data_IF_540372726637
#
_entry.id   IF_540372726637
#
_cell.length_a   1.000
_cell.length_b   1.000
_cell.length_c   1.000
_cell.angle_alpha   90.00
_cell.angle_beta   90.00
_cell.angle_gamma   90.00
#
_symmetry.space_group_name_H-M   'P 1'
#
loop_
_entity.id
_entity.type
_entity.pdbx_description
1 polymer ?
2 non-polymer ?
3 non-polymer ?
4 non-polymer ?
5 water ?
#
# COMPACT_ATOMS: atom_id res chain seq x y z
N UNK A 20 1.28 21.79 5.84
CA UNK A 20 0.40 21.25 6.91
C UNK A 20 0.33 19.74 6.79
N UNK A 21 0.00 19.26 5.59
CA UNK A 21 -0.15 17.82 5.33
C UNK A 21 1.07 17.23 4.70
N UNK A 22 2.24 17.68 5.18
CA UNK A 22 3.47 17.24 4.57
C UNK A 22 3.57 15.73 4.62
N UNK A 23 3.27 15.11 5.76
CA UNK A 23 3.43 13.64 5.92
C UNK A 23 2.60 12.85 4.92
N UNK A 24 1.33 13.22 4.78
CA UNK A 24 0.45 12.49 3.85
C UNK A 24 0.94 12.61 2.40
N UNK A 25 1.19 13.85 1.97
CA UNK A 25 1.67 14.09 0.62
C UNK A 25 3.00 13.39 0.38
N UNK A 26 3.88 13.42 1.36
CA UNK A 26 5.17 12.74 1.26
C UNK A 26 4.97 11.23 1.06
N UNK A 27 4.05 10.64 1.83
CA UNK A 27 3.73 9.22 1.71
C UNK A 27 3.16 8.86 0.35
N UNK A 28 2.26 9.69 -0.17
CA UNK A 28 1.65 9.40 -1.46
C UNK A 28 2.73 9.47 -2.55
N UNK A 29 3.60 10.46 -2.47
CA UNK A 29 4.73 10.56 -3.41
C UNK A 29 5.62 9.32 -3.31
N UNK A 30 5.92 8.90 -2.08
CA UNK A 30 6.80 7.74 -1.90
C UNK A 30 6.24 6.48 -2.56
N UNK A 31 4.94 6.23 -2.36
CA UNK A 31 4.35 4.97 -2.85
C UNK A 31 4.16 4.97 -4.37
N UNK A 32 4.33 6.15 -4.96
CA UNK A 32 4.32 6.32 -6.42
C UNK A 32 5.71 6.31 -7.03
N UNK A 33 6.70 5.94 -6.23
CA UNK A 33 8.03 5.61 -6.79
C UNK A 33 8.09 4.11 -7.03
N UNK A 34 8.72 3.72 -8.14
CA UNK A 34 8.92 2.33 -8.46
C UNK A 34 9.89 1.71 -7.47
N UNK A 35 9.49 0.61 -6.81
CA UNK A 35 10.36 0.06 -5.77
C UNK A 35 11.61 -0.65 -6.31
N UNK A 36 11.61 -0.94 -7.61
CA UNK A 36 12.76 -1.58 -8.25
C UNK A 36 13.74 -0.58 -8.85
N UNK A 37 13.25 0.50 -9.46
CA UNK A 37 14.11 1.53 -10.09
C UNK A 37 14.37 2.73 -9.17
N UNK A 38 13.46 2.98 -8.21
CA UNK A 38 13.52 4.17 -7.35
C UNK A 38 12.99 5.45 -7.96
N UNK A 39 12.50 5.38 -9.19
CA UNK A 39 12.10 6.56 -9.93
C UNK A 39 10.61 6.79 -9.78
N UNK A 40 10.20 8.05 -9.86
CA UNK A 40 8.78 8.36 -9.86
C UNK A 40 8.03 7.71 -11.03
N UNK A 41 6.90 7.08 -10.74
CA UNK A 41 6.00 6.56 -11.78
C UNK A 41 5.09 7.68 -12.34
N UNK A 42 4.94 8.75 -11.57
CA UNK A 42 4.18 9.94 -11.91
C UNK A 42 5.01 11.14 -11.52
N UNK A 43 5.02 12.18 -12.36
CA UNK A 43 5.78 13.39 -12.03
C UNK A 43 5.37 13.89 -10.66
N UNK A 44 6.36 14.34 -9.89
CA UNK A 44 6.11 14.75 -8.52
C UNK A 44 5.13 15.92 -8.41
N UNK A 45 5.24 16.92 -9.28
CA UNK A 45 4.29 18.04 -9.27
C UNK A 45 2.88 17.60 -9.71
N UNK A 46 2.80 16.67 -10.66
CA UNK A 46 1.53 16.10 -11.07
C UNK A 46 0.88 15.38 -9.89
N UNK A 47 1.67 14.65 -9.12
CA UNK A 47 1.11 13.99 -7.94
C UNK A 47 0.47 15.03 -7.00
N UNK A 48 1.20 16.11 -6.70
CA UNK A 48 0.69 17.20 -5.85
C UNK A 48 -0.62 17.75 -6.39
N UNK A 49 -0.68 18.00 -7.69
CA UNK A 49 -1.86 18.59 -8.30
C UNK A 49 -3.06 17.65 -8.19
N UNK A 50 -2.83 16.36 -8.46
CA UNK A 50 -3.90 15.37 -8.38
C UNK A 50 -4.42 15.23 -6.95
N UNK A 51 -3.51 15.15 -6.00
CA UNK A 51 -3.92 15.04 -4.61
C UNK A 51 -4.73 16.27 -4.17
N UNK A 52 -4.26 17.47 -4.51
CA UNK A 52 -4.98 18.70 -4.15
C UNK A 52 -6.36 18.77 -4.82
N UNK A 53 -6.42 18.45 -6.10
CA UNK A 53 -7.69 18.45 -6.85
C UNK A 53 -8.68 17.39 -6.34
N UNK A 54 -8.18 16.22 -5.98
CA UNK A 54 -9.04 15.14 -5.48
C UNK A 54 -9.51 15.46 -4.06
N UNK A 55 -8.60 16.03 -3.27
CA UNK A 55 -8.87 16.45 -1.92
C UNK A 55 -7.85 15.83 -0.99
N UNK A 56 -7.23 16.66 -0.15
CA UNK A 56 -6.17 16.20 0.75
C UNK A 56 -6.74 15.67 2.07
N UNK A 57 -8.03 15.88 2.31
CA UNK A 57 -8.66 15.32 3.49
C UNK A 57 -8.53 13.80 3.52
N UNK A 58 -8.69 13.25 4.71
CA UNK A 58 -8.82 11.79 4.88
C UNK A 58 -10.21 11.52 5.40
N UNK A 59 -10.93 10.68 4.66
CA UNK A 59 -12.30 10.29 4.96
C UNK A 59 -12.42 8.76 4.96
N UNK A 60 -13.36 8.23 5.73
CA UNK A 60 -13.62 6.78 5.67
C UNK A 60 -14.35 6.42 4.37
N UNK A 61 -13.77 5.46 3.66
CA UNK A 61 -14.47 4.84 2.51
C UNK A 61 -15.31 3.64 2.87
N UNK A 62 -14.76 2.75 3.69
CA UNK A 62 -15.50 1.55 4.12
C UNK A 62 -14.92 1.00 5.40
N UNK A 63 -15.82 0.65 6.32
CA UNK A 63 -15.44 0.00 7.54
C UNK A 63 -15.70 -1.50 7.40
N UNK A 64 -14.72 -2.30 7.80
CA UNK A 64 -14.80 -3.75 7.84
C UNK A 64 -14.63 -4.25 9.28
N UNK A 65 -14.93 -5.53 9.52
CA UNK A 65 -14.77 -6.06 10.87
C UNK A 65 -13.36 -5.86 11.39
N UNK A 66 -12.38 -6.00 10.51
CA UNK A 66 -10.99 -6.09 10.87
C UNK A 66 -10.21 -4.80 10.67
N UNK A 67 -10.86 -3.76 10.14
CA UNK A 67 -10.16 -2.50 9.95
C UNK A 67 -10.98 -1.55 9.09
N UNK A 68 -10.30 -0.50 8.64
CA UNK A 68 -10.96 0.60 7.95
C UNK A 68 -10.13 1.02 6.73
N UNK A 69 -10.81 1.20 5.60
CA UNK A 69 -10.21 1.76 4.40
C UNK A 69 -10.58 3.23 4.28
N UNK A 70 -9.54 4.02 4.08
CA UNK A 70 -9.61 5.47 4.11
C UNK A 70 -9.36 6.06 2.75
N UNK A 71 -10.14 7.07 2.40
CA UNK A 71 -9.99 7.73 1.10
C UNK A 71 -9.63 9.19 1.29
N UNK A 72 -9.71 9.98 0.21
CA UNK A 72 -10.15 9.58 -1.10
C UNK A 72 -9.33 8.51 -1.77
N UNK A 73 -9.95 7.84 -2.74
CA UNK A 73 -9.23 6.95 -3.63
C UNK A 73 -8.52 7.88 -4.62
N UNK A 74 -7.20 7.97 -4.56
CA UNK A 74 -6.44 8.78 -5.51
C UNK A 74 -6.07 7.92 -6.71
N UNK A 75 -6.33 8.44 -7.91
CA UNK A 75 -6.07 7.73 -9.15
C UNK A 75 -4.99 8.40 -9.95
N UNK A 76 -4.14 7.58 -10.56
CA UNK A 76 -3.03 8.08 -11.37
C UNK A 76 -2.87 7.18 -12.58
N UNK A 77 -2.14 7.71 -13.56
CA UNK A 77 -1.64 6.94 -14.71
C UNK A 77 -0.12 7.04 -14.69
N UNK A 78 0.53 5.90 -14.69
CA UNK A 78 2.01 5.90 -14.64
C UNK A 78 2.59 6.38 -15.98
N UNK A 79 3.89 6.70 -16.00
CA UNK A 79 4.52 7.19 -17.21
C UNK A 79 4.47 6.15 -18.33
N UNK A 80 4.38 4.87 -17.97
CA UNK A 80 4.20 3.80 -18.95
C UNK A 80 2.75 3.31 -19.14
N UNK A 81 1.79 4.10 -18.67
CA UNK A 81 0.39 3.96 -19.06
C UNK A 81 -0.47 3.03 -18.24
N UNK A 82 0.02 2.67 -17.06
CA UNK A 82 -0.72 1.78 -16.15
C UNK A 82 -1.53 2.61 -15.17
N UNK A 83 -2.69 2.09 -14.79
CA UNK A 83 -3.52 2.75 -13.78
C UNK A 83 -3.06 2.38 -12.39
N UNK A 84 -2.82 3.41 -11.60
CA UNK A 84 -2.34 3.27 -10.23
C UNK A 84 -3.39 3.87 -9.30
N UNK A 85 -3.49 3.30 -8.10
CA UNK A 85 -4.47 3.71 -7.09
C UNK A 85 -3.72 3.87 -5.79
N UNK A 86 -3.93 4.97 -5.09
CA UNK A 86 -3.37 5.16 -3.76
C UNK A 86 -4.52 5.30 -2.80
N UNK A 87 -4.44 4.52 -1.74
CA UNK A 87 -5.39 4.71 -0.64
C UNK A 87 -4.71 4.48 0.69
N UNK A 88 -5.49 4.62 1.76
CA UNK A 88 -4.97 4.50 3.10
C UNK A 88 -5.81 3.46 3.87
N UNK A 89 -5.27 3.02 4.99
CA UNK A 89 -5.96 2.07 5.80
C UNK A 89 -5.51 2.03 7.24
N UNK A 90 -6.36 1.41 8.03
CA UNK A 90 -6.18 1.27 9.46
C UNK A 90 -6.56 -0.15 9.90
N UNK A 91 -5.85 -0.69 10.87
CA UNK A 91 -6.27 -1.88 11.59
C UNK A 91 -5.96 -1.71 13.06
N UNK A 92 -6.79 -2.29 13.92
CA UNK A 92 -6.48 -2.28 15.37
C UNK A 92 -5.06 -2.84 15.64
N UNK A 93 -4.30 -2.21 16.53
CA UNK A 93 -2.87 -2.49 16.67
C UNK A 93 -2.13 -1.21 16.28
N UNK A 94 -2.80 -0.36 15.51
CA UNK A 94 -2.33 0.99 15.26
C UNK A 94 -2.75 1.91 16.40
N UNK A 96 -5.32 4.21 17.03
CA UNK A 96 -3.94 4.66 16.99
C UNK A 96 -3.74 6.09 16.51
N UNK A 97 -2.47 6.44 16.33
CA UNK A 97 -2.10 7.58 15.55
C UNK A 97 -1.36 7.06 14.31
N UNK A 98 -1.82 5.95 13.74
CA UNK A 98 -1.14 5.33 12.57
C UNK A 98 -2.09 5.15 11.38
N UNK A 99 -1.59 5.47 10.19
CA UNK A 99 -2.25 5.19 8.95
C UNK A 99 -1.25 4.51 7.99
N UNK A 100 -1.72 3.52 7.25
CA UNK A 100 -0.89 2.86 6.25
C UNK A 100 -1.33 3.38 4.85
N UNK A 101 -0.38 3.93 4.07
CA UNK A 101 -0.64 4.44 2.71
C UNK A 101 -0.06 3.39 1.76
N UNK A 102 -0.76 3.07 0.70
CA UNK A 102 -0.30 2.06 -0.24
C UNK A 102 -0.72 2.39 -1.65
N UNK A 103 0.08 1.94 -2.60
CA UNK A 103 -0.17 2.12 -4.02
C UNK A 103 -0.30 0.73 -4.66
N UNK A 104 -1.42 0.53 -5.35
CA UNK A 104 -1.71 -0.67 -6.10
C UNK A 104 -1.77 -0.29 -7.57
N UNK A 105 -1.25 -1.15 -8.41
CA UNK A 105 -1.27 -0.92 -9.85
C UNK A 105 -2.07 -2.02 -10.52
N UNK A 106 -2.97 -1.59 -11.40
CA UNK A 106 -3.87 -2.50 -12.07
C UNK A 106 -3.10 -3.32 -13.07
N UNK A 107 -3.37 -4.62 -12.98
CA UNK A 107 -2.84 -5.67 -13.83
C UNK A 107 -3.99 -6.39 -14.55
N UNK A 108 -3.62 -7.16 -15.56
CA UNK A 108 -4.56 -8.00 -16.32
C UNK A 108 -5.74 -8.58 -15.50
N UNK A 109 -5.44 -9.36 -14.46
CA UNK A 109 -6.49 -10.06 -13.71
C UNK A 109 -6.64 -9.60 -12.24
N UNK A 110 -5.99 -8.50 -11.87
CA UNK A 110 -6.14 -7.99 -10.51
C UNK A 110 -5.32 -6.74 -10.31
N UNK A 111 -4.46 -6.78 -9.33
CA UNK A 111 -3.68 -5.65 -8.97
C UNK A 111 -2.37 -6.18 -8.46
N UNK A 112 -1.34 -5.35 -8.55
CA UNK A 112 -0.11 -5.60 -7.84
C UNK A 112 0.07 -4.52 -6.79
N UNK A 113 0.69 -4.89 -5.67
CA UNK A 113 1.06 -3.95 -4.62
C UNK A 113 2.42 -3.33 -4.95
N UNK A 114 2.43 -2.03 -5.27
CA UNK A 114 3.68 -1.37 -5.65
C UNK A 114 4.51 -0.97 -4.46
N UNK A 115 3.89 -0.33 -3.48
CA UNK A 115 4.63 0.27 -2.38
C UNK A 115 3.74 0.63 -1.23
N UNK A 116 4.35 0.80 -0.09
CA UNK A 116 3.65 1.02 1.17
C UNK A 116 4.45 2.02 1.99
N UNK A 117 3.75 2.88 2.73
CA UNK A 117 4.40 3.76 3.71
C UNK A 117 3.50 3.85 4.92
N UNK A 118 4.02 3.48 6.08
CA UNK A 118 3.27 3.54 7.32
C UNK A 118 3.59 4.89 7.93
N UNK A 119 2.56 5.68 8.23
CA UNK A 119 2.74 6.99 8.87
C UNK A 119 2.34 6.88 10.33
N UNK A 120 3.28 7.15 11.22
CA UNK A 120 2.98 7.12 12.63
C UNK A 120 2.92 8.54 13.12
N UNK A 121 1.71 9.01 13.36
CA UNK A 121 1.50 10.40 13.74
C UNK A 121 1.75 10.61 15.25
N UNK A 122 1.75 9.51 16.01
CA UNK A 122 2.06 9.52 17.45
C UNK A 122 3.56 9.75 17.68
N UNK A 123 4.39 9.20 16.80
CA UNK A 123 5.85 9.34 16.88
C UNK A 123 6.32 10.49 16.00
N UNK A 135 11.50 1.39 8.14
CA UNK A 135 11.75 2.05 6.87
C UNK A 135 12.36 1.07 5.88
N UNK A 136 13.61 0.65 6.14
CA UNK A 136 14.13 -0.54 5.47
C UNK A 136 13.25 -1.74 5.83
N UNK A 137 12.71 -1.78 7.05
CA UNK A 137 11.78 -2.82 7.48
C UNK A 137 10.54 -2.79 6.58
N UNK A 138 10.09 -1.58 6.27
CA UNK A 138 8.87 -1.44 5.47
C UNK A 138 9.03 -2.00 4.05
N UNK A 139 10.26 -2.05 3.54
CA UNK A 139 10.49 -2.59 2.19
C UNK A 139 10.27 -4.10 2.14
N UNK A 140 10.16 -4.75 3.29
CA UNK A 140 9.82 -6.17 3.33
C UNK A 140 8.39 -6.40 2.82
N UNK A 141 7.59 -5.33 2.79
CA UNK A 141 6.15 -5.43 2.47
C UNK A 141 5.82 -5.23 0.97
N UNK A 142 6.79 -4.84 0.15
CA UNK A 142 6.52 -4.56 -1.26
C UNK A 142 7.74 -4.70 -2.14
N UNK A 143 7.54 -4.89 -3.44
CA UNK A 143 6.28 -5.06 -4.15
C UNK A 143 5.76 -6.50 -3.97
N UNK A 144 4.48 -6.71 -4.27
CA UNK A 144 3.87 -8.04 -4.26
C UNK A 144 3.09 -8.19 -5.56
N UNK A 145 3.33 -9.29 -6.30
CA UNK A 145 2.65 -9.45 -7.58
C UNK A 145 1.18 -9.88 -7.38
N UNK A 146 0.37 -9.83 -8.44
CA UNK A 146 -1.02 -10.15 -8.30
C UNK A 146 -1.35 -11.50 -7.66
N UNK A 147 -0.57 -12.53 -7.95
CA UNK A 147 -0.81 -13.86 -7.39
C UNK A 147 -0.57 -13.88 -5.87
N UNK A 148 0.38 -13.06 -5.39
CA UNK A 148 0.55 -12.85 -3.96
C UNK A 148 -0.63 -12.21 -3.28
N UNK A 149 -1.18 -11.15 -3.88
CA UNK A 149 -2.35 -10.49 -3.30
C UNK A 149 -3.59 -11.39 -3.35
N UNK A 150 -3.70 -12.21 -4.39
CA UNK A 150 -4.82 -13.13 -4.53
C UNK A 150 -4.73 -14.20 -3.46
N UNK A 151 -3.51 -14.57 -3.08
CA UNK A 151 -3.23 -15.56 -2.00
C UNK A 151 -3.65 -14.98 -0.64
N UNK A 152 -3.54 -13.66 -0.53
CA UNK A 152 -3.72 -12.93 0.74
C UNK A 152 -2.35 -12.70 1.36
N UNK A 153 -2.07 -11.48 1.79
CA UNK A 153 -0.80 -11.21 2.47
C UNK A 153 -0.79 -11.76 3.89
N UNK A 154 0.37 -12.23 4.34
CA UNK A 154 0.51 -12.71 5.70
C UNK A 154 1.96 -12.59 6.10
N UNK A 155 2.19 -12.36 7.38
CA UNK A 155 3.56 -12.36 7.89
C UNK A 155 4.13 -13.79 7.87
N UNK A 156 5.46 -13.93 7.81
CA UNK A 156 6.07 -15.26 7.64
C UNK A 156 5.77 -16.23 8.79
N UNK A 157 5.61 -15.70 10.01
CA UNK A 157 5.26 -16.51 11.19
C UNK A 157 3.99 -17.28 10.89
N UNK A 158 3.04 -16.61 10.25
CA UNK A 158 1.76 -17.20 9.97
C UNK A 158 1.90 -18.31 8.90
N UNK A 159 2.92 -18.20 8.05
CA UNK A 159 3.19 -19.19 7.01
C UNK A 159 4.15 -20.31 7.49
N UNK A 160 4.50 -20.30 8.78
CA UNK A 160 5.38 -21.29 9.35
C UNK A 160 6.88 -21.06 9.19
N UNK A 161 7.29 -19.80 9.12
CA UNK A 161 8.70 -19.44 8.89
C UNK A 161 9.30 -20.21 7.70
N UNK A 162 8.70 -20.05 6.51
CA UNK A 162 9.21 -20.76 5.35
C UNK A 162 10.58 -20.24 4.94
N UNK A 163 11.38 -21.11 4.34
CA UNK A 163 12.68 -20.72 3.86
C UNK A 163 12.47 -19.82 2.66
N UNK A 164 13.45 -18.96 2.42
CA UNK A 164 13.40 -18.05 1.30
C UNK A 164 13.77 -16.66 1.75
N UNK A 165 14.36 -15.90 0.83
CA UNK A 165 14.68 -14.51 1.06
C UNK A 165 13.37 -13.73 1.21
N UNK A 166 13.42 -12.53 1.79
CA UNK A 166 12.22 -11.69 1.79
C UNK A 166 11.65 -11.54 0.38
N UNK A 167 12.55 -11.43 -0.59
CA UNK A 167 12.15 -11.23 -1.97
C UNK A 167 11.43 -12.47 -2.58
N UNK A 168 11.88 -13.68 -2.25
CA UNK A 168 11.20 -14.88 -2.73
C UNK A 168 9.82 -15.03 -2.07
N UNK A 169 9.76 -14.72 -0.78
CA UNK A 169 8.53 -14.86 -0.04
C UNK A 169 7.49 -13.84 -0.49
N UNK A 170 7.92 -12.62 -0.82
CA UNK A 170 6.96 -11.58 -1.28
C UNK A 170 6.16 -12.03 -2.48
N UNK A 171 6.80 -12.78 -3.37
CA UNK A 171 6.12 -13.29 -4.56
C UNK A 171 4.94 -14.18 -4.23
N UNK A 172 4.97 -14.78 -3.04
CA UNK A 172 3.91 -15.67 -2.54
C UNK A 172 2.92 -14.92 -1.63
N UNK A 173 3.10 -13.61 -1.49
CA UNK A 173 2.29 -12.81 -0.56
C UNK A 173 2.71 -12.92 0.90
N UNK A 174 3.95 -13.35 1.14
CA UNK A 174 4.44 -13.54 2.48
C UNK A 174 5.46 -12.44 2.78
N UNK A 175 5.24 -11.73 3.88
CA UNK A 175 6.09 -10.64 4.34
C UNK A 175 7.00 -11.19 5.41
N UNK A 176 8.31 -11.19 5.12
CA UNK A 176 9.28 -11.76 6.03
C UNK A 176 9.69 -10.68 7.01
N UNK A 177 9.33 -10.86 8.27
CA UNK A 177 9.72 -9.92 9.33
C UNK A 177 10.29 -10.61 10.57
N UNK A 178 10.25 -11.95 10.60
CA UNK A 178 10.61 -12.71 11.79
C UNK A 178 12.06 -12.49 12.22
N UNK A 179 12.91 -12.08 11.29
CA UNK A 179 14.32 -11.82 11.57
C UNK A 179 14.61 -10.37 12.03
N UNK A 180 13.62 -9.49 11.96
CA UNK A 180 13.75 -8.12 12.45
C UNK A 180 13.45 -8.07 13.95
C UNK A 186 4.32 -2.58 13.90
N UNK A 187 3.28 -3.04 14.59
CA UNK A 187 2.83 -4.43 14.45
C UNK A 187 2.67 -4.81 12.97
N UNK A 188 3.58 -5.67 12.45
CA UNK A 188 3.44 -6.08 11.06
C UNK A 188 2.13 -6.76 10.70
N UNK A 189 1.54 -7.58 11.59
CA UNK A 189 0.24 -8.17 11.28
C UNK A 189 -0.84 -7.12 11.01
N UNK A 190 -0.81 -6.00 11.76
CA UNK A 190 -1.79 -4.94 11.58
C UNK A 190 -1.58 -4.26 10.23
N UNK A 191 -0.33 -4.08 9.85
CA UNK A 191 -0.01 -3.52 8.51
C UNK A 191 -0.54 -4.43 7.39
N UNK A 192 -0.23 -5.72 7.48
CA UNK A 192 -0.74 -6.70 6.53
C UNK A 192 -2.27 -6.67 6.46
N UNK A 193 -2.93 -6.57 7.61
CA UNK A 193 -4.40 -6.55 7.63
C UNK A 193 -4.93 -5.35 6.86
N UNK A 194 -4.39 -4.17 7.17
CA UNK A 194 -4.75 -2.94 6.46
C UNK A 194 -4.58 -3.09 4.92
N UNK A 195 -3.44 -3.62 4.52
CA UNK A 195 -3.13 -3.85 3.10
C UNK A 195 -4.16 -4.79 2.46
N UNK A 196 -4.47 -5.88 3.16
CA UNK A 196 -5.44 -6.82 2.67
C UNK A 196 -6.83 -6.18 2.50
N UNK A 197 -7.21 -5.31 3.44
CA UNK A 197 -8.48 -4.61 3.32
C UNK A 197 -8.53 -3.65 2.15
N UNK A 198 -7.44 -2.91 1.94
CA UNK A 198 -7.37 -1.99 0.83
C UNK A 198 -7.52 -2.73 -0.50
N UNK A 199 -6.88 -3.89 -0.59
CA UNK A 199 -7.02 -4.75 -1.77
C UNK A 199 -8.46 -5.22 -1.96
N UNK A 200 -9.09 -5.66 -0.86
CA UNK A 200 -10.49 -6.05 -0.92
C UNK A 200 -11.34 -4.93 -1.47
N UNK A 201 -11.13 -3.74 -0.95
CA UNK A 201 -11.92 -2.59 -1.38
C UNK A 201 -11.71 -2.29 -2.86
N UNK A 202 -10.45 -2.24 -3.30
CA UNK A 202 -10.17 -2.00 -4.73
C UNK A 202 -10.83 -3.03 -5.64
N UNK A 203 -10.75 -4.29 -5.25
CA UNK A 203 -11.42 -5.35 -6.00
C UNK A 203 -12.93 -5.14 -6.08
N UNK A 204 -13.54 -4.70 -4.97
CA UNK A 204 -15.00 -4.46 -4.90
C UNK A 204 -15.42 -3.34 -5.84
N UNK A 205 -14.67 -2.24 -5.84
CA UNK A 205 -15.05 -1.07 -6.63
C UNK A 205 -14.61 -1.18 -8.10
N UNK A 206 -13.73 -2.14 -8.40
CA UNK A 206 -13.26 -2.30 -9.77
C UNK A 206 -14.17 -3.21 -10.58
N UNK A 207 -15.05 -3.94 -9.90
CA UNK A 207 -16.00 -4.83 -10.56
C UNK A 207 -17.08 -4.03 -11.29
X LIG B 1 3.56 -15.99 17.13
X LIG B 1 3.04 -16.29 18.48
X LIG B 1 2.51 -16.25 16.16
X LIG B 1 3.74 -14.55 17.08
X LIG B 1 4.80 -16.68 16.93
X LIG C 1 2.43 -8.65 15.21
X LIG C 1 1.18 -9.21 15.74
X LIG C 1 2.17 -7.96 13.96
X LIG C 1 3.00 -7.70 16.16
X LIG C 1 3.40 -9.71 14.95
X LIG D 1 -8.77 -0.25 -13.84
X LIG D 1 -7.89 0.59 -13.58
X LIG D 1 -8.71 -0.71 -15.00
X LIG D 1 -9.78 -0.70 -12.84
X LIG E 1 11.42 3.40 -4.12
X LIG E 1 10.71 2.56 -3.24
X LIG E 1 11.66 4.75 -3.48
X LIG E 1 12.66 4.68 -2.46
#
# INVERSE_FOLDING_TARGET
XGSDKIHHHHHHKGKIQEADNAAKLSAIKFVLKDPLTGDYLVDEKEIEEIVKKTGIETVVLKEYKEGVVLGPLYEFVTKDGRNAYVLSGYAPGFGGNVTVVACFIKTEDGFMLNSVRVIDYSQETPGLGAKIGEESIQRRFFPVPPEGLKNGLRVDKDAGLPKGSPEELKKQGIVKVSDVXTGATITPRAVVTALNLMYRYLEEVSK
SO4 S O1 O2 O3 O4
SO4 S O1 O2 O3 O4
ACT C O OXT CH3
EDO C1 O1 C2 O2
#
